data_IF_676991230854
#
_entry.id   IF_676991230854
#
_cell.length_a   1.000
_cell.length_b   1.000
_cell.length_c   1.000
_cell.angle_alpha   90.00
_cell.angle_beta   90.00
_cell.angle_gamma   90.00
#
_symmetry.space_group_name_H-M   'P 1'
#
loop_
_entity.id
_entity.type
_entity.pdbx_description
1 polymer ?
#
# COMPACT_ATOMS: atom_id res chain seq x y z
N UNK A 1 -55.82 22.95 -7.87
CA UNK A 1 -54.80 22.41 -9.32
C UNK A 1 -54.21 20.87 -8.68
N UNK A 2 -53.59 19.48 -9.31
CA UNK A 2 -53.21 18.84 -9.38
C UNK A 2 -51.37 19.52 -9.61
N UNK A 3 -50.77 19.23 -8.59
CA UNK A 3 -49.13 19.53 -9.43
C UNK A 3 -48.59 19.04 -10.37
N UNK A 4 -48.28 20.00 -11.34
CA UNK A 4 -47.59 19.76 -12.81
C UNK A 4 -46.32 18.33 -12.61
N UNK A 5 -47.00 17.01 -12.87
CA UNK A 5 -45.95 16.56 -13.11
C UNK A 5 -45.04 16.14 -14.52
N UNK A 6 -44.04 16.21 -13.95
CA UNK A 6 -43.23 15.97 -16.13
C UNK A 6 -43.84 14.17 -15.99
N UNK A 7 -43.86 14.47 -17.83
CA UNK A 7 -44.06 13.11 -18.70
C UNK A 7 -43.21 12.17 -18.42
N UNK A 8 -43.06 11.27 -17.59
CA UNK A 8 -42.01 10.11 -16.75
C UNK A 8 -42.58 9.13 -18.20
N UNK A 9 -41.52 8.71 -19.41
CA UNK A 9 -41.31 7.81 -20.31
C UNK A 9 -41.26 6.40 -19.49
N UNK A 10 -41.97 5.76 -19.83
CA UNK A 10 -42.72 4.22 -19.78
C UNK A 10 -41.99 3.45 -21.00
N UNK A 11 -40.68 2.50 -20.39
CA UNK A 11 -40.23 1.64 -20.91
C UNK A 11 -40.95 0.28 -21.34
N UNK A 12 -41.58 -0.33 -22.52
CA UNK A 12 -42.14 -1.41 -22.31
C UNK A 12 -41.06 -2.80 -22.13
N UNK A 13 -40.00 -2.62 -21.71
CA UNK A 13 -38.57 -3.77 -20.79
C UNK A 13 -39.46 -4.94 -20.47
N UNK A 14 -38.73 -6.31 -21.02
CA UNK A 14 -39.46 -7.66 -19.86
C UNK A 14 -38.69 -7.74 -18.96
N UNK A 15 -38.05 -6.44 -18.28
CA UNK A 15 -37.41 -6.47 -17.07
C UNK A 15 -37.69 -6.12 -15.60
N UNK A 16 -38.19 -7.07 -15.19
CA UNK A 16 -38.89 -6.52 -13.46
C UNK A 16 -37.94 -5.94 -12.31
N UNK A 17 -38.18 -5.59 -11.47
CA UNK A 17 -37.73 -5.11 -10.48
C UNK A 17 -37.46 -6.13 -9.23
N UNK A 18 -36.74 -6.94 -9.05
CA UNK A 18 -36.56 -8.03 -8.56
C UNK A 18 -36.30 -7.53 -6.92
N UNK A 19 -37.08 -6.56 -6.58
CA UNK A 19 -37.61 -5.66 -5.04
C UNK A 19 -36.95 -6.29 -3.93
N UNK A 20 -37.52 -6.75 -2.88
CA UNK A 20 -36.87 -6.97 -1.63
C UNK A 20 -36.62 -8.33 -1.64
N UNK A 21 -37.27 -9.49 -2.12
CA UNK A 21 -36.47 -10.75 -2.96
C UNK A 21 -35.44 -11.30 -2.75
N UNK A 22 -34.58 -10.01 -3.66
CA UNK A 22 -33.08 -10.43 -4.49
C UNK A 22 -31.90 -10.33 -2.63
N UNK A 23 -32.73 -9.43 -1.59
CA UNK A 23 -31.83 -8.81 -0.81
C UNK A 23 -31.81 -10.09 0.13
N UNK A 24 -33.41 -10.53 0.47
CA UNK A 24 -33.57 -11.67 1.48
C UNK A 24 -32.94 -13.23 0.66
N UNK A 25 -33.02 -13.43 -0.49
CA UNK A 25 -31.78 -14.41 -1.20
C UNK A 25 -30.41 -14.07 -1.17
N UNK A 26 -30.01 -12.83 -1.32
CA UNK A 26 -28.94 -13.01 -0.79
C UNK A 26 -28.10 -13.11 0.68
N UNK A 27 -28.96 -12.52 1.68
CA UNK A 27 -28.80 -12.79 2.73
C UNK A 27 -29.02 -14.62 3.06
N UNK A 28 -30.01 -15.03 3.19
CA UNK A 28 -29.92 -16.38 3.21
C UNK A 28 -28.41 -17.17 2.43
N UNK A 29 -28.72 -16.90 1.25
CA UNK A 29 -27.36 -17.69 0.69
C UNK A 29 -25.89 -17.38 1.28
N UNK A 30 -25.99 -16.32 2.36
CA UNK A 30 -24.58 -15.64 2.31
C UNK A 30 -24.27 -16.72 3.71
N UNK A 31 -25.10 -16.85 4.75
CA UNK A 31 -25.54 -17.74 6.03
C UNK A 31 -24.95 -18.95 5.34
N UNK A 32 -25.96 -19.72 5.13
CA UNK A 32 -25.77 -20.63 4.39
C UNK A 32 -24.24 -21.06 3.63
N UNK A 33 -23.46 -20.52 2.86
CA UNK A 33 -22.40 -20.17 3.06
C UNK A 33 -21.69 -19.95 4.21
N UNK A 34 -21.29 -19.24 5.37
CA UNK A 34 -20.80 -19.42 6.48
C UNK A 34 -20.63 -20.62 7.13
N UNK A 35 -21.76 -21.11 6.93
CA UNK A 35 -22.16 -22.90 7.71
C UNK A 35 -21.68 -23.63 6.71
N UNK A 36 -21.26 -23.48 5.36
CA UNK A 36 -20.29 -24.85 4.69
C UNK A 36 -19.05 -24.47 4.45
N UNK A 37 -18.33 -23.00 4.92
CA UNK A 37 -16.76 -22.90 4.07
C UNK A 37 -16.28 -22.90 5.89
N UNK A 38 -15.13 -23.31 5.41
CA UNK A 38 -13.98 -22.67 6.48
C UNK A 38 -13.47 -21.24 6.61
N UNK A 39 -12.98 -20.69 5.14
CA UNK A 39 -12.73 -19.57 5.50
C UNK A 39 -13.42 -18.36 4.69
N UNK A 40 -13.76 -17.00 5.44
CA UNK A 40 -14.60 -16.07 4.81
C UNK A 40 -13.63 -14.73 4.74
N UNK A 41 -13.54 -14.49 3.28
CA UNK A 41 -12.83 -13.20 2.73
C UNK A 41 -13.44 -12.45 2.72
N UNK A 42 -13.15 -10.74 3.06
CA UNK A 42 -13.45 -9.42 2.52
C UNK A 42 -12.48 -9.07 1.31
N UNK A 43 -13.11 -9.00 0.15
CA UNK A 43 -12.32 -8.59 -0.85
C UNK A 43 -13.08 -7.16 -1.32
N UNK A 44 -12.06 -6.17 -1.71
CA UNK A 44 -12.36 -5.15 -2.53
C UNK A 44 -12.46 -5.55 -3.88
N UNK A 45 -12.81 -4.35 -4.59
CA UNK A 45 -12.83 -4.92 -6.34
C UNK A 45 -11.76 -3.50 -6.89
N UNK A 46 -10.80 -2.94 -7.90
CA UNK A 46 -10.45 -1.76 -8.18
C UNK A 46 -11.63 -2.20 -10.21
N UNK A 47 -11.94 -1.38 -10.20
CA UNK A 47 -12.23 -0.85 -11.92
C UNK A 47 -13.27 -2.21 -12.39
N UNK A 48 -13.80 -2.71 -11.13
CA UNK A 48 -15.07 -3.64 -11.31
C UNK A 48 -15.90 -3.90 -12.59
N UNK A 49 -15.26 -5.08 -13.40
CA UNK A 49 -16.49 -5.88 -14.38
C UNK A 49 -17.50 -7.09 -14.00
N UNK A 50 -18.16 -7.15 -14.29
CA UNK A 50 -19.26 -8.67 -14.77
C UNK A 50 -18.66 -9.61 -15.25
N UNK A 51 -17.69 -9.30 -16.20
CA UNK A 51 -16.93 -10.24 -16.86
C UNK A 51 -16.00 -11.17 -16.01
N UNK A 52 -14.96 -10.45 -15.48
CA UNK A 52 -13.70 -10.85 -14.70
C UNK A 52 -14.71 -12.00 -13.18
N UNK A 53 -15.74 -11.03 -13.31
CA UNK A 53 -16.26 -11.92 -11.30
C UNK A 53 -17.21 -12.99 -11.96
N UNK A 54 -17.29 -13.56 -13.70
CA UNK A 54 -17.72 -14.64 -13.84
C UNK A 54 -16.52 -15.26 -14.39
N UNK A 55 -15.42 -15.66 -14.69
CA UNK A 55 -14.58 -15.99 -14.81
C UNK A 55 -13.77 -16.77 -13.73
N UNK A 56 -13.46 -15.75 -12.67
CA UNK A 56 -13.63 -16.33 -11.42
C UNK A 56 -14.13 -17.44 -10.60
N UNK A 57 -15.38 -17.32 -10.92
CA UNK A 57 -16.60 -17.99 -10.25
C UNK A 57 -16.86 -19.29 -11.14
N UNK A 58 -16.19 -19.38 -12.33
CA UNK A 58 -15.82 -20.47 -13.34
C UNK A 58 -14.41 -21.28 -12.87
N UNK A 59 -13.88 -20.73 -11.97
CA UNK A 59 -12.02 -21.05 -12.19
C UNK A 59 -12.21 -21.79 -10.69
N UNK A 60 -12.95 -20.98 -9.86
CA UNK A 60 -13.02 -21.43 -8.07
C UNK A 60 -14.68 -21.87 -8.26
N UNK A 61 -15.04 -22.68 -8.90
CA UNK A 61 -16.21 -23.33 -8.65
C UNK A 61 -16.56 -24.17 -7.66
N UNK A 62 -15.59 -25.00 -6.74
CA UNK A 62 -15.93 -24.94 -5.78
C UNK A 62 -16.52 -23.80 -4.47
N UNK A 63 -15.54 -22.67 -4.74
CA UNK A 63 -16.09 -21.49 -3.77
C UNK A 63 -17.18 -20.86 -3.95
N UNK A 64 -17.19 -19.89 -3.14
CA UNK A 64 -18.70 -18.85 -3.00
C UNK A 64 -18.32 -17.22 -3.50
N UNK A 65 -18.37 -16.68 -4.59
CA UNK A 65 -18.64 -15.12 -4.63
C UNK A 65 -19.90 -14.42 -4.19
N UNK A 66 -19.84 -13.68 -3.10
CA UNK A 66 -21.05 -13.01 -3.14
C UNK A 66 -20.59 -11.04 -3.50
N UNK A 67 -21.00 -10.66 -4.33
CA UNK A 67 -21.20 -9.32 -4.74
C UNK A 67 -22.67 -8.38 -4.66
N UNK A 68 -22.76 -7.75 -3.81
CA UNK A 68 -23.99 -6.96 -3.86
C UNK A 68 -23.98 -6.07 -3.29
N UNK A 69 -25.48 -5.55 -2.24
CA UNK A 69 -25.41 -4.30 -1.16
C UNK A 69 -24.84 -4.96 0.10
N UNK A 70 -23.68 -4.25 -0.09
CA UNK A 70 -22.57 -4.27 1.42
C UNK A 70 -23.50 -4.57 2.75
N UNK A 71 -24.52 -3.46 3.11
CA UNK A 71 -25.24 -3.29 4.08
C UNK A 71 -26.28 -4.69 4.64
N UNK A 72 -26.29 -5.39 3.38
CA UNK A 72 -26.81 -6.92 3.64
C UNK A 72 -26.44 -8.06 3.66
N UNK A 73 -24.99 -7.77 3.07
CA UNK A 73 -23.70 -9.33 3.58
C UNK A 73 -23.57 -8.60 5.21
N UNK A 74 -23.21 -7.62 5.40
CA UNK A 74 -23.07 -6.91 6.85
C UNK A 74 -23.92 -7.71 7.75
N UNK A 75 -24.88 -7.41 7.05
CA UNK A 75 -26.80 -8.17 8.53
C UNK A 75 -26.51 -9.30 8.24
N UNK A 76 -26.24 -9.99 7.51
CA UNK A 76 -26.00 -11.56 6.98
C UNK A 76 -25.16 -12.34 8.25
N UNK A 77 -24.34 -11.64 8.12
CA UNK A 77 -22.45 -11.65 8.90
C UNK A 77 -22.87 -11.76 10.31
N UNK A 78 -23.34 -10.28 11.10
CA UNK A 78 -23.71 -9.86 12.03
C UNK A 78 -23.24 -8.80 12.38
N UNK A 79 -23.63 -7.42 12.50
CA UNK A 79 -23.45 -6.21 13.11
C UNK A 79 -23.09 -5.93 14.63
N UNK A 80 -23.02 -7.18 15.40
CA UNK A 80 -22.75 -6.75 16.97
C UNK A 80 -22.56 -8.40 17.16
N UNK A 81 -21.39 -8.53 18.66
CA UNK A 81 -21.83 -9.86 19.39
C UNK A 81 -23.16 -10.63 19.47
N UNK A 82 -24.57 -9.57 19.28
CA UNK A 82 -25.75 -10.48 19.50
C UNK A 82 -26.29 -10.31 18.45
N UNK A 83 -25.97 -9.97 16.93
CA UNK A 83 -26.38 -10.12 15.78
C UNK A 83 -25.71 -11.28 15.28
N UNK A 84 -24.72 -11.28 15.59
CA UNK A 84 -23.91 -12.77 14.47
C UNK A 84 -24.21 -14.00 14.73
N UNK A 85 -23.73 -14.77 13.37
CA UNK A 85 -24.08 -15.55 12.91
C UNK A 85 -23.30 -17.27 13.37
N UNK A 86 -22.02 -16.68 13.42
CA UNK A 86 -20.54 -17.67 14.11
C UNK A 86 -19.82 -16.38 15.09
N UNK A 87 -19.02 -16.90 16.13
CA UNK A 87 -18.43 -16.16 17.38
C UNK A 87 -17.22 -15.23 16.38
N UNK A 88 -17.25 -14.18 16.45
CA UNK A 88 -16.60 -12.88 16.51
C UNK A 88 -16.77 -12.32 14.92
N UNK A 89 -17.59 -13.47 14.50
CA UNK A 89 -17.65 -12.84 13.05
C UNK A 89 -17.73 -11.24 12.53
N UNK A 90 -18.36 -11.09 13.71
CA UNK A 90 -18.83 -8.86 13.26
C UNK A 90 -17.89 -7.86 13.45
N UNK A 91 -16.80 -8.46 13.95
CA UNK A 91 -15.58 -8.21 13.72
C UNK A 91 -15.16 -8.25 11.85
N UNK A 92 -15.01 -9.18 11.16
CA UNK A 92 -15.17 -9.25 9.80
C UNK A 92 -16.15 -8.38 9.22
N UNK A 93 -16.94 -7.58 9.64
CA UNK A 93 -17.89 -6.72 8.91
C UNK A 93 -17.57 -5.48 9.09
N UNK A 94 -16.61 -4.79 9.73
CA UNK A 94 -15.33 -3.79 10.11
C UNK A 94 -15.15 -3.21 8.55
N UNK A 95 -14.43 -4.53 8.21
CA UNK A 95 -14.02 -4.14 6.55
C UNK A 95 -15.02 -4.11 5.76
N UNK A 96 -16.77 -4.64 5.31
CA UNK A 96 -17.44 -4.22 4.46
C UNK A 96 -17.57 -2.85 4.05
N UNK A 97 -16.58 -2.19 3.81
CA UNK A 97 -17.05 -0.56 3.11
C UNK A 97 -16.41 -0.31 2.17
N UNK A 98 -16.96 0.47 1.22
CA UNK A 98 -16.54 0.49 -0.61
C UNK A 98 -17.27 -0.54 -1.32
N UNK A 99 -16.41 -0.47 -1.75
CA UNK A 99 -16.38 -1.49 -3.81
C UNK A 99 -16.27 -2.68 -3.28
N UNK A 100 -16.83 -3.95 -2.43
CA UNK A 100 -16.43 -4.80 -2.02
C UNK A 100 -17.55 -5.79 -1.97
N UNK A 101 -17.07 -7.25 -1.73
CA UNK A 101 -17.48 -8.53 -1.87
C UNK A 101 -17.04 -9.38 -0.70
N UNK A 102 -17.76 -10.65 -0.37
CA UNK A 102 -17.57 -11.89 0.56
C UNK A 102 -17.37 -12.80 -0.47
N UNK A 103 -15.81 -13.32 -0.28
CA UNK A 103 -15.23 -14.73 -0.92
C UNK A 103 -15.38 -15.76 0.32
N UNK A 104 -16.00 -17.37 0.00
CA UNK A 104 -16.08 -18.66 0.86
C UNK A 104 -15.35 -19.14 -0.09
N UNK A 105 -14.41 -19.89 0.88
CA UNK A 105 -13.28 -20.92 0.60
C UNK A 105 -13.30 -21.77 1.61
N UNK A 106 -12.58 -23.14 0.92
CA UNK A 106 -11.86 -24.79 1.77
C UNK A 106 -10.51 -24.74 1.63
N UNK A 107 -9.61 -23.37 1.05
CA UNK A 107 -8.23 -23.19 0.42
C UNK A 107 -7.62 -22.67 1.53
N UNK A 108 -6.47 -22.88 1.90
CA UNK A 108 -5.48 -22.37 2.61
C UNK A 108 -5.58 -20.55 2.41
N UNK A 109 -5.45 -20.28 3.52
CA UNK A 109 -5.64 -18.69 3.49
C UNK A 109 -4.57 -17.78 2.67
N UNK A 110 -2.84 -18.55 2.97
CA UNK A 110 -1.31 -18.10 1.89
C UNK A 110 -2.02 -18.44 0.29
N UNK A 111 -2.52 -19.38 -0.22
CA UNK A 111 -2.50 -20.16 -1.49
C UNK A 111 -3.60 -18.54 -2.46
N UNK A 112 -4.46 -18.52 -1.55
CA UNK A 112 -5.46 -17.63 -2.02
C UNK A 112 -4.88 -15.67 -1.95
N UNK A 113 -4.18 -15.61 -1.13
CA UNK A 113 -3.55 -14.02 -0.68
C UNK A 113 -2.50 -13.82 -2.03
N UNK A 114 -1.62 -14.70 -2.49
CA UNK A 114 -0.86 -14.97 -3.34
C UNK A 114 -1.64 -15.20 -4.71
N UNK A 115 -2.62 -16.03 -5.04
CA UNK A 115 -3.09 -16.04 -6.03
C UNK A 115 -3.66 -14.40 -6.26
N UNK A 116 -4.51 -13.71 -5.51
CA UNK A 116 -5.20 -12.90 -5.57
C UNK A 116 -4.10 -11.57 -5.80
N UNK A 117 -2.99 -11.53 -5.28
CA UNK A 117 -2.28 -10.27 -5.23
C UNK A 117 -1.23 -10.40 -7.24
N UNK A 118 -1.24 -11.83 -7.79
CA UNK A 118 -0.85 -12.12 -8.81
C UNK A 118 -2.07 -11.20 -9.75
N UNK A 119 -3.52 -11.70 -9.57
CA UNK A 119 -4.39 -12.09 -10.50
C UNK A 119 -4.56 -10.23 -10.84
N UNK A 120 -4.46 -10.01 -12.30
CA UNK A 120 -4.68 -8.20 -12.58
C UNK A 120 -5.52 -8.75 -14.47
N UNK A 121 -6.60 -8.20 -14.49
CA UNK A 121 -6.92 -8.26 -15.99
C UNK A 121 -7.09 -6.52 -16.49
N UNK A 122 -6.43 -6.45 -17.43
CA UNK A 122 -6.66 -4.98 -17.94
C UNK A 122 -7.96 -4.41 -19.11
N UNK A 123 -8.15 -3.07 -18.80
CA UNK A 123 -9.54 -3.24 -19.16
C UNK A 123 -9.60 -1.49 -19.93
N UNK A 124 -10.68 -1.21 -20.54
CA UNK A 124 -11.02 0.13 -20.67
C UNK A 124 -11.25 0.92 -19.54
N UNK A 125 -10.82 2.03 -19.60
CA UNK A 125 -10.98 2.96 -18.41
C UNK A 125 -11.98 3.92 -18.46
N UNK A 126 -12.62 4.14 -16.98
CA UNK A 126 -14.15 5.30 -16.91
C UNK A 126 -13.25 6.49 -16.36
N UNK A 127 -14.76 7.20 -16.42
CA UNK A 127 -14.38 8.66 -16.23
C UNK A 127 -13.88 8.29 -14.75
N UNK A 128 -13.07 9.75 -13.82
CA UNK A 128 -12.45 9.52 -13.04
C UNK A 128 -11.63 8.50 -12.31
N UNK A 129 -10.93 7.99 -13.44
CA UNK A 129 -9.60 6.77 -13.24
C UNK A 129 -8.24 8.00 -14.00
N UNK A 130 -7.42 7.85 -13.32
CA UNK A 130 -6.52 8.42 -13.46
C UNK A 130 -5.82 7.67 -14.87
N UNK A 131 -4.54 8.32 -15.90
CA UNK A 131 -3.92 7.69 -16.86
C UNK A 131 -2.61 7.11 -16.67
N UNK A 132 -2.51 6.24 -16.77
CA UNK A 132 -1.52 5.18 -16.72
C UNK A 132 -0.13 5.78 -17.40
N UNK A 133 -1.07 5.85 -18.56
CA UNK A 133 0.23 6.24 -19.66
C UNK A 133 -0.12 7.42 -20.50
N UNK A 134 0.52 8.19 -21.27
CA UNK A 134 0.21 9.70 -22.27
C UNK A 134 -0.05 8.51 -23.82
N UNK A 135 -1.63 9.11 -23.70
CA UNK A 135 -2.18 8.89 -25.38
C UNK A 135 -2.20 10.07 -26.68
N UNK A 136 -1.33 10.37 -27.39
CA UNK A 136 -1.46 11.37 -28.55
C UNK A 136 -1.81 10.83 -29.88
N UNK A 137 -2.87 10.83 -30.31
CA UNK A 137 -3.09 10.51 -32.27
C UNK A 137 -2.92 11.79 -32.60
N UNK A 138 -1.69 10.83 -33.58
CA UNK A 138 -0.72 11.59 -34.93
C UNK A 138 -1.81 12.51 -35.79
N UNK A 139 -0.92 13.58 -36.14
CA UNK A 139 -2.15 14.20 -36.90
C UNK A 139 -1.99 13.63 -38.51
N UNK A 140 -3.16 13.83 -39.77
CA UNK A 140 -3.39 12.63 -40.80
C UNK A 140 -4.35 12.16 -40.43
N UNK A 141 -4.58 10.66 -41.50
CA UNK A 141 -5.47 10.44 -41.61
C UNK A 141 -6.08 9.45 -39.95
N UNK A 142 -6.94 9.22 -39.59
CA UNK A 142 -7.47 8.59 -38.27
C UNK A 142 -7.60 7.34 -38.08
N UNK A 143 -6.73 6.46 -37.52
CA UNK A 143 -6.32 4.50 -38.17
C UNK A 143 -7.26 4.33 -36.75
N UNK A 144 -7.53 3.21 -36.66
CA UNK A 144 -8.56 2.34 -36.10
C UNK A 144 -7.31 2.17 -34.64
N UNK A 145 -6.47 2.22 -34.25
CA UNK A 145 -5.44 2.13 -32.83
C UNK A 145 -4.85 3.14 -32.65
N UNK A 146 -5.09 4.85 -33.62
CA UNK A 146 -4.83 5.82 -33.41
C UNK A 146 -3.25 5.93 -33.01
N UNK A 147 -2.28 5.23 -34.01
CA UNK A 147 -1.55 5.34 -33.59
C UNK A 147 -0.01 4.67 -32.72
N UNK A 148 -1.52 3.88 -32.16
CA UNK A 148 -0.20 2.15 -31.54
C UNK A 148 0.47 1.31 -32.62
N UNK A 149 0.27 1.06 -33.88
CA UNK A 149 0.41 0.55 -34.94
C UNK A 149 0.85 0.99 -35.91
N UNK A 150 1.79 0.92 -36.86
CA UNK A 150 1.99 0.94 -38.09
C UNK A 150 1.08 1.13 -38.84
N UNK A 151 1.11 2.83 -40.36
CA UNK A 151 0.06 2.57 -40.68
C UNK A 151 -0.28 1.70 -41.74
N UNK A 152 0.32 1.22 -42.28
CA UNK A 152 0.27 -0.16 -43.23
C UNK A 152 -0.35 -1.36 -42.32
N UNK A 153 -0.82 -1.49 -41.46
CA UNK A 153 -1.52 -2.72 -40.42
C UNK A 153 -2.56 -2.02 -39.91
N UNK A 154 -2.64 -0.76 -39.72
CA UNK A 154 -3.97 -0.06 -38.94
C UNK A 154 -5.02 0.35 -40.42
N UNK A 155 -6.34 0.15 -39.59
CA UNK A 155 -7.26 0.58 -40.82
C UNK A 155 -7.89 1.70 -40.46
N UNK A 156 -8.43 2.69 -41.65
CA UNK A 156 -8.69 4.00 -41.48
C UNK A 156 -10.14 4.21 -40.54
N UNK A 157 -10.19 5.01 -39.65
CA UNK A 157 -11.68 5.16 -38.95
C UNK A 157 -12.88 5.38 -40.16
N UNK A 158 -14.13 4.47 -40.16
CA UNK A 158 -15.20 4.63 -41.16
C UNK A 158 -15.74 5.95 -40.93
N UNK A 159 -16.21 6.74 -41.61
CA UNK A 159 -16.58 8.19 -41.91
C UNK A 159 -17.83 8.78 -41.21
N UNK A 160 -18.33 7.46 -40.92
CA UNK A 160 -19.37 8.01 -39.52
C UNK A 160 -19.53 7.85 -38.15
N UNK A 161 -18.00 7.62 -37.92
CA UNK A 161 -17.48 7.97 -36.70
C UNK A 161 -17.36 9.13 -36.21
N UNK A 162 -17.08 9.46 -37.34
CA UNK A 162 -16.59 11.58 -36.96
C UNK A 162 -17.50 12.59 -36.40
N UNK A 163 -18.98 12.28 -36.82
CA UNK A 163 -19.70 13.29 -35.88
C UNK A 163 -19.56 12.76 -34.16
N UNK A 164 -19.38 11.49 -33.99
CA UNK A 164 -18.95 11.35 -32.41
C UNK A 164 -17.50 11.44 -32.04
N UNK A 165 -16.49 11.29 -32.98
CA UNK A 165 -15.16 11.67 -32.50
C UNK A 165 -14.96 13.10 -32.00
N UNK A 166 -15.50 14.03 -32.76
CA UNK A 166 -15.79 15.51 -32.64
C UNK A 166 -16.82 15.84 -31.61
N UNK A 167 -17.89 15.18 -31.31
CA UNK A 167 -18.82 15.66 -30.10
C UNK A 167 -17.91 14.98 -28.43
N UNK A 168 -17.02 14.52 -28.68
CA UNK A 168 -16.01 13.82 -27.67
C UNK A 168 -15.16 15.21 -27.12
N UNK A 169 -14.35 16.07 -28.42
CA UNK A 169 -14.06 17.24 -28.56
C UNK A 169 -12.59 16.95 -29.38
N UNK A 170 -12.37 15.91 -30.04
CA UNK A 170 -11.43 15.44 -30.84
C UNK A 170 -11.13 16.51 -32.21
N UNK A 171 -10.16 17.43 -32.54
CA UNK A 171 -10.87 18.32 -33.34
C UNK A 171 -10.73 17.79 -34.93
N UNK A 172 -11.84 16.53 -35.21
CA UNK A 172 -11.63 16.22 -37.01
C UNK A 172 -12.41 17.00 -37.73
N UNK A 173 -11.94 16.92 -39.52
CA UNK A 173 -12.54 16.90 -40.44
C UNK A 173 -12.54 15.93 -41.02
N UNK A 174 -13.38 16.11 -42.05
CA UNK A 174 -13.94 15.06 -42.99
C UNK A 174 -13.07 15.17 -44.73
N UNK A 175 -12.40 14.93 -45.13
CA UNK A 175 -11.22 15.02 -46.12
C UNK A 175 -11.58 13.30 -47.00
N UNK A 176 -12.09 13.98 -48.28
CA UNK A 176 -12.61 12.66 -49.62
C UNK A 176 -13.18 11.45 -48.77
N UNK A 177 -13.56 11.49 -47.63
CA UNK A 177 -14.49 10.10 -47.53
C UNK A 177 -13.56 9.75 -46.25
N UNK A 178 -12.20 9.95 -45.83
CA UNK A 178 -11.30 9.71 -44.63
C UNK A 178 -11.80 10.69 -43.41
N UNK A 179 -11.76 10.48 -42.23
CA UNK A 179 -11.53 11.30 -40.92
C UNK A 179 -9.98 11.53 -41.01
N UNK A 180 -9.58 13.01 -40.78
CA UNK A 180 -8.40 13.63 -40.99
C UNK A 180 -8.21 14.59 -40.02
N UNK A 181 -7.10 14.37 -39.12
CA UNK A 181 -6.89 14.80 -37.80
C UNK A 181 -5.27 16.26 -38.14
N UNK A 182 -5.81 17.73 -38.13
CA UNK A 182 -4.69 18.78 -38.74
C UNK A 182 -4.04 19.01 -38.12
N UNK A 183 -3.77 18.54 -36.52
CA UNK A 183 -2.56 18.43 -35.75
C UNK A 183 -2.85 17.92 -34.31
N UNK A 184 -1.97 16.77 -34.11
CA UNK A 184 -1.82 15.64 -32.93
C UNK A 184 -2.46 15.70 -32.09
N UNK A 185 -3.19 15.43 -31.46
CA UNK A 185 -4.24 15.42 -30.35
C UNK A 185 -4.42 14.76 -29.18
N UNK A 186 -3.82 14.57 -27.83
CA UNK A 186 -3.53 14.22 -26.80
C UNK A 186 -5.30 14.26 -26.24
N UNK A 187 -4.89 12.84 -25.79
CA UNK A 187 -6.62 12.56 -25.76
C UNK A 187 -6.35 12.18 -24.02
N UNK A 188 -5.09 11.16 -23.53
CA UNK A 188 -4.87 11.31 -22.09
C UNK A 188 -3.50 11.74 -21.82
N UNK A 189 -3.00 12.73 -20.60
CA UNK A 189 -1.68 12.30 -19.71
C UNK A 189 -2.23 11.92 -18.90
N UNK A 190 -0.87 11.08 -18.65
CA UNK A 190 -0.49 10.24 -17.44
C UNK A 190 -0.22 11.02 -16.04
N UNK A 191 -0.96 10.58 -15.36
CA UNK A 191 -1.07 10.87 -13.57
C UNK A 191 -2.40 12.07 -13.82
N UNK A 192 -3.34 12.10 -14.85
CA UNK A 192 -4.28 13.30 -14.86
C UNK A 192 -5.52 12.36 -14.96
N UNK A 193 -6.85 12.59 -13.80
CA UNK A 193 -7.71 12.16 -14.22
C UNK A 193 -8.64 12.26 -15.12
N UNK A 194 -9.25 11.23 -16.04
CA UNK A 194 -9.86 11.15 -17.47
C UNK A 194 -11.01 11.43 -16.92
N UNK A 195 -11.92 12.09 -18.12
CA UNK A 195 -13.37 12.26 -18.42
C UNK A 195 -13.96 11.32 -19.19
N UNK A 196 -15.42 11.33 -19.05
CA UNK A 196 -16.18 10.09 -19.76
C UNK A 196 -15.67 10.59 -21.39
N UNK A 197 -15.65 11.81 -21.90
CA UNK A 197 -15.16 11.86 -23.49
C UNK A 197 -13.62 11.04 -23.71
N UNK A 198 -12.76 11.41 -22.72
CA UNK A 198 -11.46 10.94 -22.99
C UNK A 198 -11.41 9.04 -22.82
N UNK A 199 -12.34 8.63 -21.97
CA UNK A 199 -12.73 7.39 -21.80
C UNK A 199 -12.91 6.70 -22.78
N UNK A 200 -14.17 7.57 -23.61
CA UNK A 200 -14.59 6.87 -24.70
C UNK A 200 -13.85 7.15 -26.10
N UNK A 201 -13.13 8.04 -26.05
CA UNK A 201 -12.42 7.77 -27.54
C UNK A 201 -10.99 6.79 -27.43
N UNK A 202 -10.36 6.82 -25.76
CA UNK A 202 -9.55 5.63 -25.79
C UNK A 202 -10.36 4.43 -25.96
N UNK A 203 -11.44 4.20 -25.55
CA UNK A 203 -12.16 2.88 -26.01
C UNK A 203 -12.18 2.18 -27.68
N UNK A 204 -12.55 3.71 -28.20
CA UNK A 204 -12.56 3.17 -29.81
C UNK A 204 -11.17 3.01 -30.25
N UNK A 205 -10.06 3.61 -29.85
CA UNK A 205 -8.70 3.50 -30.38
C UNK A 205 -8.45 1.90 -29.89
N UNK A 206 -9.13 1.44 -28.87
CA UNK A 206 -8.76 -0.06 -28.22
C UNK A 206 -7.48 -0.33 -27.09
N UNK A 207 -7.37 1.36 -26.89
CA UNK A 207 -6.46 1.51 -25.55
C UNK A 207 -7.04 1.16 -24.14
N UNK A 208 -6.30 0.49 -23.52
CA UNK A 208 -6.63 -0.18 -22.05
C UNK A 208 -5.64 0.48 -21.19
N UNK A 209 -6.07 1.12 -20.15
CA UNK A 209 -5.68 1.60 -19.26
C UNK A 209 -6.08 1.72 -17.27
N UNK A 210 -7.08 0.99 -17.54
CA UNK A 210 -7.50 0.41 -16.24
C UNK A 210 -7.48 -1.17 -15.66
N UNK A 211 -6.52 -1.21 -14.73
CA UNK A 211 -6.71 -2.80 -14.24
C UNK A 211 -7.89 -3.27 -13.61
N UNK A 212 -8.64 -4.32 -14.21
CA UNK A 212 -9.49 -5.01 -12.80
C UNK A 212 -8.21 -5.60 -11.77
N UNK A 213 -8.16 -5.44 -10.13
CA UNK A 213 -7.68 -6.25 -8.73
C UNK A 213 -8.64 -6.51 -8.50
N UNK A 214 -8.19 -7.57 -7.12
CA UNK A 214 -9.31 -7.81 -6.19
C UNK A 214 -8.07 -7.94 -5.11
N UNK A 215 -7.96 -6.81 -4.39
CA UNK A 215 -7.56 -6.99 -2.76
C UNK A 215 -8.30 -7.31 -1.74
N UNK A 216 -7.71 -8.75 -1.22
CA UNK A 216 -7.68 -9.25 0.13
C UNK A 216 -7.31 -8.61 1.53
N UNK A 217 -8.75 -7.76 2.11
CA UNK A 217 -8.84 -6.82 3.06
C UNK A 217 -8.27 -7.73 4.57
N UNK A 218 -9.18 -9.08 4.99
CA UNK A 218 -9.35 -9.39 5.98
C UNK A 218 -10.07 -10.80 5.63
N UNK A 219 -9.48 -11.99 6.72
CA UNK A 219 -10.09 -13.34 6.39
C UNK A 219 -10.99 -13.64 8.24
N UNK A 220 -11.77 -14.31 7.71
CA UNK A 220 -12.36 -14.74 9.23
C UNK A 220 -12.02 -16.46 8.78
N UNK A 221 -11.45 -17.67 9.64
CA UNK A 221 -11.32 -18.69 9.79
C UNK A 221 -12.06 -19.42 11.15
N UNK A 222 -12.99 -20.30 10.37
CA UNK A 222 -13.83 -21.05 11.13
C UNK A 222 -12.67 -21.80 12.45
N UNK A 223 -12.20 -22.37 11.81
CA UNK A 223 -11.32 -23.58 12.58
C UNK A 223 -10.65 -22.67 14.54
N UNK A 224 -10.44 -21.35 14.02
CA UNK A 224 -9.88 -20.18 15.24
C UNK A 224 -10.78 -19.50 15.74
N UNK A 225 -11.99 -19.55 15.20
CA UNK A 225 -13.03 -18.49 15.43
C UNK A 225 -12.69 -16.74 15.50
N UNK A 226 -11.63 -16.75 14.25
CA UNK A 226 -10.88 -15.30 14.89
C UNK A 226 -10.66 -14.64 13.38
N UNK A 227 -11.00 -13.26 13.55
CA UNK A 227 -10.36 -12.54 12.64
C UNK A 227 -8.89 -12.41 11.95
N UNK A 228 -8.40 -11.51 10.75
CA UNK A 228 -7.14 -11.37 10.37
C UNK A 228 -7.43 -10.39 9.32
N UNK A 229 -6.17 -9.83 9.27
CA UNK A 229 -6.18 -8.65 8.64
C UNK A 229 -5.16 -8.87 7.36
N UNK A 230 -5.41 -8.85 5.71
CA UNK A 230 -3.89 -8.93 5.08
C UNK A 230 -3.20 -7.80 4.98
N UNK A 231 -2.36 -7.62 5.06
CA UNK A 231 -1.57 -6.46 5.49
C UNK A 231 -0.60 -6.26 6.60
N UNK A 232 -1.01 -6.58 7.96
CA UNK A 232 -0.37 -6.12 8.94
C UNK A 232 0.85 -6.34 9.65
N UNK A 233 1.25 -8.21 8.59
CA UNK A 233 2.25 -8.54 8.84
C UNK A 233 3.68 -8.37 8.02
N UNK A 234 3.60 -7.48 6.94
CA UNK A 234 4.50 -6.73 6.45
C UNK A 234 4.89 -5.23 7.27
N UNK A 235 3.91 -4.60 7.61
CA UNK A 235 4.06 -3.79 8.03
C UNK A 235 5.13 -3.82 9.51
N UNK A 236 4.60 -4.56 10.34
CA UNK A 236 5.10 -5.05 11.64
C UNK A 236 6.49 -5.76 11.29
N UNK A 237 6.92 -6.59 10.42
CA UNK A 237 7.88 -7.27 10.19
C UNK A 237 9.12 -5.62 9.68
N UNK A 238 8.94 -4.92 8.63
CA UNK A 238 9.71 -3.48 8.76
C UNK A 238 9.83 -2.76 9.92
N UNK A 239 8.85 -2.74 10.69
CA UNK A 239 8.70 -1.87 12.29
C UNK A 239 9.98 -3.27 12.80
N UNK A 240 10.02 -4.27 13.35
CA UNK A 240 11.03 -4.80 13.90
C UNK A 240 12.35 -4.80 13.53
N UNK A 241 12.50 -5.11 11.76
CA UNK A 241 13.76 -4.95 10.52
C UNK A 241 14.37 -3.57 11.06
N UNK A 242 13.88 -2.23 11.31
CA UNK A 242 14.42 -0.98 11.32
C UNK A 242 14.84 -0.45 12.60
N UNK A 243 13.47 -0.47 13.82
CA UNK A 243 13.70 -0.39 15.07
C UNK A 243 14.91 -1.05 15.44
N UNK A 244 15.04 -2.20 16.00
CA UNK A 244 16.41 -3.44 16.38
C UNK A 244 17.68 -2.76 16.34
N UNK A 245 18.07 -2.36 14.41
CA UNK A 245 19.40 -2.19 14.13
C UNK A 245 19.69 -0.67 15.15
N UNK A 246 18.66 0.48 14.91
CA UNK A 246 18.48 1.76 14.86
C UNK A 246 18.52 1.91 16.54
N UNK A 247 17.98 0.92 17.54
CA UNK A 247 18.07 1.03 18.82
C UNK A 247 19.43 0.08 19.35
N UNK A 248 19.70 -0.91 18.65
CA UNK A 248 21.36 -1.31 19.06
C UNK A 248 22.39 -0.39 18.66
N UNK A 249 22.38 0.56 17.10
CA UNK A 249 23.10 1.48 17.22
C UNK A 249 23.19 2.48 18.73
N UNK A 250 22.41 3.01 18.56
CA UNK A 250 22.04 4.02 19.69
C UNK A 250 22.11 3.23 21.45
N UNK A 251 21.97 2.54 21.46
CA UNK A 251 22.69 1.55 22.65
C UNK A 251 24.00 1.74 22.87
N UNK A 252 25.12 1.02 21.61
CA UNK A 252 26.31 1.45 21.45
C UNK A 252 27.02 2.80 21.50
N UNK A 253 25.82 3.71 21.17
CA UNK A 253 26.26 5.09 21.43
C UNK A 253 26.16 6.03 22.88
N UNK A 254 25.61 4.82 23.97
CA UNK A 254 25.88 5.94 25.03
C UNK A 254 26.92 6.03 25.41
N UNK A 255 27.54 7.01 25.84
CA UNK A 255 28.81 8.02 25.75
C UNK A 255 29.38 7.54 27.51
N UNK A 256 30.55 6.41 27.03
CA UNK A 256 31.24 6.01 28.32
C UNK A 256 32.58 6.79 27.86
N UNK A 257 32.37 8.30 28.51
CA UNK A 257 33.85 8.64 28.27
C UNK A 257 34.43 9.24 27.44
N UNK A 258 34.25 10.39 26.27
CA UNK A 258 34.74 11.49 25.93
C UNK A 258 36.18 11.28 25.03
N UNK A 259 35.84 10.44 23.79
CA UNK A 259 36.65 10.03 22.37
C UNK A 259 35.48 10.71 21.13
N UNK A 260 35.60 10.98 20.94
CA UNK A 260 35.09 11.47 19.05
C UNK A 260 35.76 10.30 18.32
N UNK A 261 34.75 9.74 18.00
CA UNK A 261 34.94 7.98 16.90
C UNK A 261 33.24 8.42 16.07
N UNK A 262 34.45 8.82 14.37
CA UNK A 262 33.64 8.64 13.35
C UNK A 262 32.76 7.21 13.07
N UNK A 263 31.64 7.33 13.35
CA UNK A 263 31.37 6.22 12.67
C UNK A 263 30.92 6.14 11.53
N UNK A 264 32.06 5.45 10.75
CA UNK A 264 31.84 4.00 9.71
C UNK A 264 30.51 4.08 9.04
N UNK A 265 29.67 4.44 8.33
CA UNK A 265 28.32 3.41 7.44
C UNK A 265 29.00 2.69 6.75
N UNK A 266 29.05 1.56 6.76
CA UNK A 266 28.75 0.28 5.61
C UNK A 266 27.92 0.51 4.73
N UNK A 267 27.80 1.14 4.01
CA UNK A 267 26.91 1.00 2.96
C UNK A 267 26.76 -0.34 2.93
N UNK A 268 25.83 -1.24 2.87
CA UNK A 268 24.81 -2.27 1.83
C UNK A 268 23.96 -1.66 0.88
N UNK A 269 24.36 -2.63 -0.34
CA UNK A 269 24.09 -1.57 -1.24
C UNK A 269 22.42 -2.86 -2.42
N UNK A 270 21.56 -2.56 -2.02
CA UNK A 270 20.68 -2.87 -2.62
C UNK A 270 19.59 -1.70 -2.73
N UNK A 271 18.08 -1.74 -3.46
CA UNK A 271 17.33 -0.49 -3.64
C UNK A 271 18.05 0.81 -4.35
N UNK A 272 18.28 1.17 -5.23
CA UNK A 272 18.39 2.36 -5.94
C UNK A 272 17.20 2.64 -6.45
N UNK A 273 16.32 3.43 -6.25
CA UNK A 273 15.09 4.32 -6.48
C UNK A 273 15.35 5.71 -6.65
N UNK A 274 15.07 6.11 -7.65
CA UNK A 274 15.46 7.92 -7.42
C UNK A 274 14.27 8.92 -6.66
N UNK A 275 14.63 9.49 -5.89
CA UNK A 275 13.60 11.18 -5.70
C UNK A 275 14.68 11.78 -5.47
N UNK A 276 13.96 13.20 -6.87
CA UNK A 276 15.32 14.05 -7.28
C UNK A 276 14.56 15.41 -7.16
N UNK A 277 15.37 16.17 -6.37
CA UNK A 277 15.35 17.73 -6.39
C UNK A 277 16.83 18.40 -5.43
N UNK A 278 18.06 18.97 -6.74
CA UNK A 278 18.42 19.68 -5.54
C UNK A 278 17.85 20.96 -5.45
N UNK A 279 18.37 20.96 -4.00
CA UNK A 279 18.23 23.12 -3.63
C UNK A 279 19.60 23.55 -3.12
N UNK A 280 19.49 24.67 -4.19
CA UNK A 280 21.12 25.23 -4.07
C UNK A 280 21.53 25.89 -2.55
N UNK A 281 22.60 25.73 -2.06
CA UNK A 281 22.63 26.33 -0.72
C UNK A 281 24.25 27.18 -1.61
N UNK A 282 23.67 28.63 -1.01
CA UNK A 282 25.26 29.68 -1.19
C UNK A 282 25.57 30.63 -0.80
N UNK A 283 26.50 30.88 -0.73
CA UNK A 283 26.98 31.62 0.52
C UNK A 283 26.47 33.20 0.85
N UNK A 284 26.38 33.16 1.82
CA UNK A 284 26.22 35.03 2.45
C UNK A 284 27.47 34.99 3.92
N UNK A 285 28.28 35.62 4.19
CA UNK A 285 29.20 36.11 5.40
C UNK A 285 28.48 37.02 6.28
N UNK A 286 29.47 36.46 7.31
CA UNK A 286 29.07 37.06 8.46
C UNK A 286 29.33 38.36 9.02
N UNK A 287 28.48 39.34 9.35
CA UNK A 287 28.79 41.14 9.66
C UNK A 287 27.34 41.44 10.29
N UNK A 288 27.53 42.37 11.34
CA UNK A 288 28.59 42.36 12.43
C UNK A 288 28.09 43.89 13.17
N UNK A 289 27.10 43.56 14.33
CA UNK A 289 26.58 44.64 15.48
C UNK A 289 26.08 45.79 15.35
N UNK A 290 25.66 46.67 15.99
CA UNK A 290 25.63 46.54 17.60
C UNK A 290 24.12 46.86 18.32
N UNK A 291 23.92 46.41 19.43
CA UNK A 291 22.82 47.37 20.15
C UNK A 291 21.53 46.80 20.38
N UNK A 292 20.39 46.76 21.29
CA UNK A 292 20.49 47.10 22.78
C UNK A 292 19.00 46.56 23.14
N UNK A 293 18.36 46.33 24.47
CA UNK A 293 18.66 46.06 25.79
C UNK A 293 18.17 44.12 26.13
N UNK A 294 17.49 43.54 27.61
CA UNK A 294 17.93 44.61 28.68
C UNK A 294 17.67 42.88 29.46
N UNK A 295 17.74 43.10 30.66
CA UNK A 295 17.20 42.30 32.29
C UNK A 295 15.83 42.16 32.02
N UNK A 296 15.08 41.65 33.37
CA UNK A 296 15.54 40.48 34.10
C UNK A 296 14.42 39.27 34.50
N UNK A 297 14.40 38.51 35.24
CA UNK A 297 13.78 37.32 35.01
C UNK A 297 12.24 37.25 36.03
N UNK A 298 11.68 36.44 35.50
CA UNK A 298 10.67 35.91 36.44
C UNK A 298 9.32 36.02 36.06
N UNK A 299 8.16 34.98 36.22
CA UNK A 299 6.57 34.18 36.18
C UNK A 299 5.81 35.78 35.56
N UNK A 300 5.36 34.37 34.37
CA UNK A 300 3.79 33.53 34.34
C UNK A 300 2.96 34.77 34.54
N UNK A 301 1.83 34.26 33.67
CA UNK A 301 0.96 33.07 33.06
C UNK A 301 0.11 33.62 31.75
N UNK A 302 0.15 32.21 30.42
CA UNK A 302 -0.90 32.04 29.66
C UNK A 302 -0.90 33.41 28.53
N UNK A 303 -1.80 33.08 27.40
CA UNK A 303 -2.24 32.06 27.00
C UNK A 303 -2.18 32.06 25.37
N UNK A 304 -2.52 31.14 24.85
CA UNK A 304 -2.61 29.84 23.51
C UNK A 304 -1.29 29.29 23.09
N UNK A 305 -1.58 28.18 22.48
CA UNK A 305 -0.36 27.39 22.31
C UNK A 305 -0.34 25.79 23.53
N UNK A 306 -1.70 25.47 23.91
CA UNK A 306 -2.19 24.25 23.64
C UNK A 306 -2.69 23.67 22.47
N UNK A 307 -2.63 22.07 21.92
CA UNK A 307 -2.72 21.15 22.62
C UNK A 307 -1.15 20.19 22.15
N UNK A 308 -1.13 19.09 23.10
CA UNK A 308 -0.56 17.96 22.96
C UNK A 308 0.44 17.68 23.96
N UNK A 309 0.52 17.10 25.13
CA UNK A 309 0.55 16.88 26.40
C UNK A 309 -0.43 17.33 27.17
N UNK A 310 -1.07 16.34 28.53
CA UNK A 310 -0.58 14.83 28.85
C UNK A 310 -2.21 14.44 30.03
N UNK A 311 -2.07 13.23 29.61
CA UNK A 311 -3.18 12.26 30.24
C UNK A 311 -3.23 10.86 29.12
N UNK A 312 -2.49 10.09 30.06
CA UNK A 312 -3.84 9.26 31.36
C UNK A 312 -2.64 8.79 31.86
N UNK A 313 -1.82 8.47 32.90
CA UNK A 313 -1.21 7.01 33.57
C UNK A 313 -2.68 6.49 34.37
N UNK A 314 -3.43 5.15 34.04
CA UNK A 314 -3.63 4.12 35.07
C UNK A 314 -3.23 2.62 34.47
N UNK A 315 -1.84 2.46 34.71
CA UNK A 315 -2.45 0.92 35.48
C UNK A 315 -1.10 1.27 36.29
N UNK A 316 -1.45 -0.06 37.48
CA UNK A 316 -1.51 0.13 39.12
C UNK A 316 0.67 -0.38 39.26
N UNK A 317 1.01 0.34 40.14
CA UNK A 317 2.54 0.07 40.62
C UNK A 317 1.36 -0.73 41.58
N UNK A 318 1.83 -2.52 41.70
CA UNK A 318 1.93 -3.16 42.19
C UNK A 318 3.45 -3.26 42.69
N UNK A 319 3.56 -2.44 43.99
CA UNK A 319 4.97 -3.05 44.75
C UNK A 319 4.76 -4.58 45.13
N UNK A 320 5.79 -5.24 44.54
CA UNK A 320 5.93 -6.22 45.08
C UNK A 320 8.30 -6.53 44.99
N UNK A 321 8.42 -6.43 46.22
CA UNK A 321 9.66 -6.91 46.71
C UNK A 321 10.08 -8.34 46.31
N UNK A 322 11.56 -8.99 46.29
CA UNK A 322 12.28 -9.96 46.95
C UNK A 322 12.04 -10.94 45.25
N UNK A 323 13.45 -10.86 44.95
CA UNK A 323 13.70 -11.98 43.88
C UNK A 323 12.82 -12.99 43.05
N UNK A 324 13.39 -13.24 41.83
CA UNK A 324 13.23 -14.08 40.25
C UNK A 324 14.64 -13.95 39.81
N UNK A 325 15.06 -15.23 39.61
CA UNK A 325 16.38 -15.30 38.60
C UNK A 325 15.52 -15.56 37.28
N UNK A 326 15.57 -15.02 36.05
CA UNK A 326 14.98 -14.68 35.37
C UNK A 326 16.04 -15.19 33.89
N UNK A 327 16.29 -16.76 34.09
CA UNK A 327 15.87 -16.83 32.78
C UNK A 327 16.91 -16.53 31.72
N UNK A 328 17.68 -16.76 31.03
CA UNK A 328 18.93 -16.64 29.87
C UNK A 328 18.39 -17.42 28.74
N UNK A 329 16.84 -17.72 27.84
CA UNK A 329 16.20 -18.99 27.16
C UNK A 329 15.95 -18.64 26.10
N UNK A 330 14.62 -17.71 26.54
CA UNK A 330 13.71 -17.90 25.37
C UNK A 330 13.73 -16.67 23.90
N UNK A 331 15.74 -16.55 24.48
CA UNK A 331 15.92 -15.66 22.55
C UNK A 331 16.31 -16.54 21.80
N UNK A 332 16.30 -17.76 21.57
CA UNK A 332 16.32 -18.75 20.66
C UNK A 332 15.16 -19.69 19.87
N UNK A 333 14.11 -18.99 19.77
CA UNK A 333 12.85 -19.25 18.75
C UNK A 333 12.54 -18.84 17.44
N UNK A 334 13.04 -17.60 17.19
CA UNK A 334 12.65 -16.97 15.97
C UNK A 334 13.93 -16.75 15.07
N UNK A 335 14.73 -17.99 14.68
CA UNK A 335 15.73 -17.85 13.91
C UNK A 335 15.65 -19.24 13.25
N UNK A 336 16.11 -19.04 11.86
CA UNK A 336 16.43 -20.36 11.11
C UNK A 336 17.48 -21.03 11.67
N UNK A 337 17.23 -22.49 11.71
CA UNK A 337 18.11 -23.36 12.76
C UNK A 337 19.45 -23.48 11.85
N UNK A 338 19.70 -23.27 10.16
CA UNK A 338 20.72 -23.37 9.82
C UNK A 338 21.97 -22.14 9.48
N UNK A 339 21.49 -20.65 9.96
CA UNK A 339 22.24 -19.95 9.96
C UNK A 339 22.92 -19.33 11.55
N UNK A 340 22.45 -20.52 12.34
CA UNK A 340 23.03 -20.21 13.30
C UNK A 340 24.44 -20.59 13.92
N UNK A 341 25.27 -21.76 13.19
CA UNK A 341 26.68 -21.86 13.57
C UNK A 341 27.59 -20.51 12.44
N UNK A 342 27.21 -19.95 11.70
CA UNK A 342 27.52 -19.34 10.64
C UNK A 342 28.25 -17.48 11.96
N UNK A 343 26.58 -17.70 11.73
CA UNK A 343 26.71 -16.43 12.86
C UNK A 343 27.91 -16.82 14.47
N UNK A 344 27.85 -17.62 15.01
CA UNK A 344 28.96 -18.16 16.27
C UNK A 344 30.08 -17.86 15.76
N UNK A 345 30.32 -18.24 14.70
CA UNK A 345 31.77 -18.38 13.85
C UNK A 345 32.28 -16.93 13.54
N UNK A 346 31.31 -16.12 13.07
CA UNK A 346 31.62 -14.98 12.92
C UNK A 346 31.90 -13.96 14.01
N UNK A 347 31.47 -14.43 15.37
CA UNK A 347 31.66 -13.56 16.40
C UNK A 347 32.95 -14.12 17.42
N UNK A 348 32.97 -14.91 16.95
CA UNK A 348 34.53 -16.15 17.52
C UNK A 348 35.22 -15.18 16.16
N UNK A 349 35.47 -15.35 15.64
CA UNK A 349 36.33 -14.48 14.70
C UNK A 349 36.43 -12.84 15.16
N UNK A 350 35.56 -11.76 15.39
CA UNK A 350 35.59 -10.90 15.28
C UNK A 350 36.17 -10.94 17.12
N UNK A 351 35.72 -11.70 18.12
CA UNK A 351 36.87 -11.88 19.11
C UNK A 351 38.04 -12.01 19.05
N UNK A 352 38.22 -12.72 18.25
CA UNK A 352 39.63 -13.21 17.82
C UNK A 352 40.61 -12.26 17.24
N UNK A 353 40.04 -11.32 16.47
CA UNK A 353 40.58 -9.95 15.60
C UNK A 353 40.68 -9.14 16.90
N UNK A 354 39.41 -8.44 17.91
CA UNK A 354 39.90 -7.94 18.76
C UNK A 354 40.84 -7.95 19.73
N UNK A 355 41.16 -9.55 20.32
CA UNK A 355 42.28 -9.79 21.00
C UNK A 355 43.71 -9.36 20.40
N UNK A 356 43.98 -10.51 18.92
CA UNK A 356 44.86 -9.83 18.34
C UNK A 356 45.03 -7.95 18.41
N UNK A 357 44.21 -7.29 18.24
CA UNK A 357 44.11 -5.80 17.82
C UNK A 357 45.00 -5.03 19.19
N UNK A 358 44.16 -5.48 20.47
CA UNK A 358 44.58 -5.09 21.53
C UNK A 358 46.05 -5.64 22.32
N UNK A 359 46.34 -7.06 21.69
CA UNK A 359 47.97 -7.76 21.84
C UNK A 359 48.97 -6.68 21.30
N UNK A 360 48.47 -6.61 19.48
CA UNK A 360 49.26 -5.73 18.65
C UNK A 360 50.15 -4.07 19.68
N UNK A 361 48.74 -3.52 19.67
CA UNK A 361 48.53 -1.98 20.23
C UNK A 361 49.72 -2.04 21.72
N UNK A 362 49.43 -3.47 22.44
CA UNK A 362 50.13 -3.36 23.79
C UNK A 362 51.41 -3.87 23.57
N UNK A 363 52.27 -4.38 22.23
CA UNK A 363 53.46 -4.09 21.93
C UNK A 363 54.03 -3.49 21.04
N UNK A 364 53.21 -2.89 20.41
CA UNK A 364 53.98 -1.40 19.87
C UNK A 364 54.00 -0.17 20.94
N UNK A 365 53.22 -0.31 22.18
CA UNK A 365 53.68 0.72 23.32
C UNK A 365 54.93 0.18 24.17
N UNK A 366 54.97 -1.15 24.23
CA UNK A 366 56.08 -1.47 25.00
C UNK A 366 57.30 -1.37 23.93
N UNK A 367 57.18 -1.47 22.57
CA UNK A 367 58.54 -1.13 21.53
C UNK A 367 58.87 -0.05 21.82
N UNK A 368 57.93 1.11 21.92
CA UNK A 368 58.17 2.63 21.82
C UNK A 368 58.83 3.13 23.10
N UNK A 369 58.57 2.58 24.42
CA UNK A 369 59.17 2.57 25.91
C UNK A 369 60.29 2.19 25.39
N UNK A 370 60.68 1.16 25.13
CA UNK A 370 61.78 0.34 25.14
C UNK A 370 62.82 1.62 24.48
N UNK A 371 62.44 2.07 23.77
CA UNK A 371 63.34 3.15 22.09
C UNK A 371 63.41 4.75 23.28
N UNK A 372 62.35 4.76 24.28
CA UNK A 372 62.57 6.27 24.60
C UNK A 372 63.70 6.13 25.83
N UNK A 373 63.45 4.92 26.63
CA UNK A 373 64.60 4.47 27.62
C UNK A 373 66.00 4.40 27.32
N UNK A 374 66.33 3.96 25.80
CA UNK A 374 67.30 4.08 25.42
C UNK A 374 68.34 5.13 24.95
N UNK A 375 67.41 6.69 24.83
CA UNK A 375 67.61 7.58 24.30
C UNK A 375 67.90 8.50 25.48
N UNK A 376 67.91 8.04 26.48
CA UNK A 376 68.02 9.27 27.87
C UNK A 376 69.35 8.76 28.60
N UNK A 377 70.20 8.12 28.00
CA UNK A 377 71.73 7.74 28.53
C UNK A 377 73.12 8.21 27.66
N UNK A 378 73.11 9.17 27.68
CA UNK A 378 74.22 9.99 27.11
C UNK A 378 74.15 11.82 27.83
#
# INVERSE_FOLDING_TARGET
MPKSKRAKVIHLTKTDKKGKELSLKLFANVQEAADNFEHIFVFAVENMRNSYLKELRQEFADSRFFFGKTKVMAKALGLTPAEEHLTNLSELTQHLNGNVGLFFTNRDPSEMIEYFANYSQTDFARAGIVATQTFTVPAGVVHSRGGEVPEDEDVPLPHSMETTIRKWGMPTRLDKGKIVLDVPYTIAEEGKVMNSHQTALLKMFGVAMADFKIDLKAYYTKATESVTEVGAMEDQLYEHITIYPIMLALYIARPFGDYYTKVLLFSFPFFTTKLSRPATASLIQLQGLPQELRMSPGVAVREVLTDVEECVEECEVVELRDSVEVESVELAIALDMEMIPELLDAVRVARGLLRKRKSYKAKQRNDHLHLLLSGLGT
#
